data_IF_638928555569
#
_entry.id   IF_638928555569
#
_cell.length_a   1.000
_cell.length_b   1.000
_cell.length_c   1.000
_cell.angle_alpha   90.00
_cell.angle_beta   90.00
_cell.angle_gamma   90.00
#
_symmetry.space_group_name_H-M   'P 1'
#
loop_
_entity.id
_entity.type
_entity.pdbx_description
1 polymer ?
#
# COMPACT_ATOMS: atom_id res chain seq x y z
N UNK A 1 -56.83 13.08 14.54
CA UNK A 1 -56.30 12.27 13.59
C UNK A 1 -56.49 10.80 13.76
N UNK A 2 -57.34 10.06 12.79
CA UNK A 2 -57.48 8.76 13.07
C UNK A 2 -56.40 8.01 12.04
N UNK A 3 -55.54 7.41 12.63
CA UNK A 3 -54.45 6.23 12.15
C UNK A 3 -55.07 5.03 11.32
N UNK A 4 -54.70 4.62 10.34
CA UNK A 4 -55.11 3.27 9.85
C UNK A 4 -54.43 2.27 10.32
N UNK A 5 -53.78 2.05 10.93
CA UNK A 5 -52.29 1.00 11.43
C UNK A 5 -52.72 1.14 12.68
N UNK A 6 -52.38 -0.17 13.32
CA UNK A 6 -52.70 -0.62 14.49
C UNK A 6 -51.26 -1.47 15.31
N UNK A 7 -50.97 -0.53 16.73
CA UNK A 7 -50.05 -0.36 17.31
C UNK A 7 -49.36 -1.56 16.96
N UNK A 8 -50.22 -2.59 17.32
CA UNK A 8 -49.43 -4.00 17.63
C UNK A 8 -48.58 -5.10 16.09
N UNK A 9 -49.55 -4.42 15.01
CA UNK A 9 -48.89 -4.64 13.65
C UNK A 9 -47.75 -3.56 13.64
N UNK A 10 -48.00 -2.30 13.74
CA UNK A 10 -46.57 -1.87 13.33
C UNK A 10 -45.84 -1.52 14.50
N UNK A 11 -45.83 -2.51 15.53
CA UNK A 11 -44.71 -2.96 16.41
C UNK A 11 -44.18 -4.48 15.96
N UNK A 12 -44.73 -5.26 15.03
CA UNK A 12 -44.51 -6.69 15.06
C UNK A 12 -43.50 -5.93 13.79
N UNK A 13 -43.91 -5.33 12.88
CA UNK A 13 -43.74 -4.93 11.79
C UNK A 13 -42.15 -4.21 11.88
N UNK A 14 -42.21 -3.13 12.55
CA UNK A 14 -40.85 -2.52 13.30
C UNK A 14 -39.60 -3.67 13.43
N UNK A 15 -40.10 -4.30 14.54
CA UNK A 15 -39.27 -5.50 15.46
C UNK A 15 -38.68 -5.93 14.49
N UNK A 16 -39.23 -6.86 13.08
CA UNK A 16 -38.95 -7.29 11.81
C UNK A 16 -37.37 -6.38 11.11
N UNK A 17 -37.99 -4.84 10.85
CA UNK A 17 -37.22 -4.21 10.40
C UNK A 17 -36.00 -3.51 10.94
N UNK A 18 -36.07 -3.61 12.10
CA UNK A 18 -35.01 -3.41 13.09
C UNK A 18 -34.08 -4.36 13.66
N UNK A 19 -34.57 -5.67 13.28
CA UNK A 19 -33.40 -6.98 13.44
C UNK A 19 -32.89 -6.94 12.01
N UNK A 20 -33.47 -6.50 10.91
CA UNK A 20 -33.02 -6.49 9.30
C UNK A 20 -31.81 -5.56 9.44
N UNK A 21 -32.38 -3.84 9.79
CA UNK A 21 -31.47 -2.87 9.81
C UNK A 21 -29.52 -3.08 10.64
N UNK A 22 -30.44 -4.28 12.25
CA UNK A 22 -29.23 -4.17 12.86
C UNK A 22 -28.14 -5.19 12.04
N UNK A 23 -28.61 -6.30 11.27
CA UNK A 23 -27.67 -6.94 10.82
C UNK A 23 -26.94 -6.30 9.32
N UNK A 24 -28.03 -5.42 8.98
CA UNK A 24 -27.23 -4.46 7.81
C UNK A 24 -25.94 -3.71 8.41
N UNK A 25 -26.14 -3.12 9.46
CA UNK A 25 -25.18 -1.60 10.11
C UNK A 25 -24.06 -2.98 10.64
N UNK A 26 -24.12 -4.13 10.87
CA UNK A 26 -22.91 -5.08 11.27
C UNK A 26 -21.86 -5.46 9.87
N UNK A 27 -22.84 -5.30 8.68
CA UNK A 27 -21.80 -5.55 7.38
C UNK A 27 -21.37 -4.25 7.58
N UNK A 28 -22.21 -2.96 7.43
CA UNK A 28 -21.74 -1.93 6.77
C UNK A 28 -21.50 -0.57 7.86
N UNK A 29 -20.25 -1.08 8.49
CA UNK A 29 -20.05 -0.25 10.14
C UNK A 29 -19.82 1.25 9.78
N UNK A 30 -19.60 1.16 8.61
CA UNK A 30 -18.87 2.73 7.50
C UNK A 30 -16.50 2.48 7.86
N UNK A 31 -16.60 3.43 7.47
CA UNK A 31 -15.04 3.82 8.09
C UNK A 31 -14.73 3.62 9.23
N UNK A 32 -13.80 3.01 9.13
CA UNK A 32 -12.46 2.92 10.57
C UNK A 32 -12.13 4.24 11.12
N UNK A 33 -12.50 4.10 12.34
CA UNK A 33 -11.78 5.62 12.70
C UNK A 33 -9.92 5.56 13.42
N UNK A 34 -9.37 4.60 12.01
CA UNK A 34 -7.74 4.30 12.13
C UNK A 34 -6.88 4.75 11.08
N UNK A 35 -5.94 4.90 11.12
CA UNK A 35 -4.70 4.95 10.78
C UNK A 35 -4.89 4.10 9.33
N UNK A 36 -4.84 4.75 8.36
CA UNK A 36 -4.56 4.05 6.72
C UNK A 36 -2.90 4.46 6.61
N UNK A 37 -2.20 3.40 6.00
CA UNK A 37 -1.23 3.92 5.41
C UNK A 37 -1.04 4.35 3.88
N UNK A 38 -0.11 5.74 3.64
CA UNK A 38 -0.79 6.04 2.52
C UNK A 38 -0.09 5.37 1.27
N UNK A 39 0.89 4.38 1.95
CA UNK A 39 1.89 3.36 0.88
C UNK A 39 2.13 2.41 1.60
N UNK A 40 2.52 1.09 0.70
CA UNK A 40 3.07 -0.11 1.39
C UNK A 40 4.45 -0.36 0.56
N UNK A 41 5.68 -0.52 0.93
CA UNK A 41 6.72 -1.05 0.55
C UNK A 41 7.04 -2.08 0.20
N UNK A 42 6.61 -2.71 -0.87
CA UNK A 42 7.60 -4.39 -1.10
C UNK A 42 8.93 -4.84 -1.16
N UNK A 43 9.56 -5.47 -0.26
CA UNK A 43 10.71 -5.59 -0.38
C UNK A 43 11.11 -7.25 -0.19
N UNK A 44 11.88 -7.47 -1.52
CA UNK A 44 12.10 -9.34 -1.16
C UNK A 44 12.67 -9.57 0.13
N UNK A 45 12.32 -10.92 0.83
CA UNK A 45 12.15 -11.52 2.47
C UNK A 45 13.81 -11.15 2.66
N UNK A 46 14.94 -12.07 1.13
CA UNK A 46 15.95 -11.95 1.75
C UNK A 46 17.19 -10.77 1.97
N UNK A 47 16.22 -9.47 1.58
CA UNK A 47 16.85 -8.65 1.80
C UNK A 47 16.57 -7.54 2.77
N UNK A 48 15.56 -8.19 3.73
CA UNK A 48 15.09 -7.37 4.62
C UNK A 48 16.09 -7.63 6.16
N UNK A 49 16.20 -6.81 6.85
CA UNK A 49 16.77 -6.03 8.17
C UNK A 49 16.00 -5.04 8.80
N UNK A 50 16.18 -5.17 10.10
CA UNK A 50 15.47 -4.41 11.50
C UNK A 50 15.75 -2.87 11.28
N UNK A 51 16.47 -2.17 10.31
CA UNK A 51 17.10 -0.52 9.78
C UNK A 51 16.76 -0.75 8.10
N UNK A 52 15.95 -1.61 8.04
CA UNK A 52 15.61 -1.24 6.35
C UNK A 52 14.79 -0.21 6.07
N UNK A 53 14.29 0.19 7.10
CA UNK A 53 12.65 1.18 7.04
C UNK A 53 14.46 2.69 6.78
N UNK A 54 15.02 2.69 7.77
CA UNK A 54 15.66 3.45 7.70
C UNK A 54 16.90 3.88 6.52
N UNK A 55 17.67 2.81 6.12
CA UNK A 55 18.68 2.88 5.16
C UNK A 55 17.63 3.52 4.20
N UNK A 56 16.42 3.15 3.52
CA UNK A 56 15.82 3.17 2.58
C UNK A 56 15.02 4.66 2.28
N UNK A 57 14.61 5.13 3.61
CA UNK A 57 14.81 6.61 3.62
C UNK A 57 15.56 7.52 3.64
N UNK A 58 16.65 7.23 3.92
CA UNK A 58 17.72 7.29 3.78
C UNK A 58 18.34 7.89 1.90
N UNK A 59 18.09 6.62 1.54
CA UNK A 59 18.55 6.79 -0.17
C UNK A 59 17.21 7.22 -0.34
N UNK A 60 15.94 7.12 0.05
CA UNK A 60 15.07 8.58 -0.76
C UNK A 60 15.05 9.87 -0.59
N UNK A 61 15.79 10.05 0.62
CA UNK A 61 15.88 11.65 1.02
C UNK A 61 16.86 12.00 -0.16
N UNK A 62 18.61 11.42 0.02
CA UNK A 62 19.52 11.82 -1.14
C UNK A 62 19.04 11.66 -2.60
N UNK A 63 18.44 10.62 -3.11
CA UNK A 63 17.55 10.66 -4.37
C UNK A 63 16.43 11.93 -4.62
N UNK A 64 15.94 12.43 -3.66
CA UNK A 64 15.47 13.65 -3.84
C UNK A 64 16.06 15.00 -3.84
N UNK A 65 17.10 15.30 -3.14
CA UNK A 65 18.02 15.83 -2.83
C UNK A 65 18.61 16.27 -4.37
N UNK A 66 18.92 15.05 -4.77
CA UNK A 66 19.87 15.01 -6.06
C UNK A 66 18.84 15.51 -7.54
N UNK A 67 17.63 14.44 -7.59
CA UNK A 67 17.10 15.79 -8.71
C UNK A 67 15.90 16.13 -8.64
N UNK A 68 15.83 16.85 -7.18
CA UNK A 68 14.82 18.46 -6.89
C UNK A 68 15.78 19.06 -6.07
N UNK A 69 16.65 20.12 -6.30
CA UNK A 69 17.59 20.46 -5.15
C UNK A 69 16.62 21.57 -4.76
N UNK A 70 15.83 21.98 -5.25
CA UNK A 70 15.16 23.21 -4.87
C UNK A 70 13.62 22.82 -5.39
N UNK A 71 12.73 23.33 -4.67
CA UNK A 71 11.05 23.91 -4.84
C UNK A 71 11.22 24.48 -6.26
N UNK A 72 11.76 24.90 -6.93
CA UNK A 72 11.12 25.58 -8.18
C UNK A 72 11.62 24.62 -9.18
N UNK A 73 12.26 23.49 -9.17
CA UNK A 73 12.49 22.48 -10.21
C UNK A 73 11.99 21.34 -9.73
N UNK A 74 11.43 21.12 -8.52
CA UNK A 74 10.39 19.87 -7.99
C UNK A 74 8.83 20.66 -8.44
N UNK A 75 8.78 21.81 -8.13
CA UNK A 75 7.40 22.35 -8.78
C UNK A 75 6.92 21.98 -10.44
N UNK A 76 8.22 22.17 -11.39
CA UNK A 76 8.30 22.02 -12.50
C UNK A 76 7.85 20.63 -12.79
N UNK A 77 9.06 19.56 -12.33
CA UNK A 77 8.72 18.28 -12.45
C UNK A 77 7.39 17.91 -12.52
N UNK A 78 6.55 18.14 -11.33
CA UNK A 78 5.17 17.73 -11.30
C UNK A 78 4.06 18.60 -11.56
N UNK A 79 4.09 19.90 -12.44
CA UNK A 79 4.02 21.08 -13.14
C UNK A 79 2.60 21.22 -12.09
N UNK A 80 3.07 21.45 -10.40
CA UNK A 80 2.47 22.13 -9.72
C UNK A 80 1.90 23.42 -10.45
N UNK A 81 0.77 23.75 -10.02
CA UNK A 81 0.03 24.98 -10.31
C UNK A 81 0.76 25.93 -9.77
N UNK A 82 1.01 27.06 -10.86
CA UNK A 82 1.63 28.27 -10.33
C UNK A 82 3.33 28.01 -10.59
N UNK A 83 3.74 26.91 -10.69
CA UNK A 83 5.04 26.44 -11.15
C UNK A 83 5.78 27.18 -12.48
N UNK A 84 4.79 27.28 -13.30
CA UNK A 84 4.82 27.46 -14.66
C UNK A 84 4.87 29.39 -14.91
N UNK A 85 4.72 29.65 -13.94
CA UNK A 85 4.33 31.48 -13.98
C UNK A 85 5.79 32.33 -13.20
N UNK A 86 6.13 31.28 -12.95
CA UNK A 86 7.94 31.57 -12.22
C UNK A 86 8.81 31.05 -13.60
N UNK A 87 10.19 32.62 -14.09
CA UNK A 87 10.84 32.59 -15.05
C UNK A 87 11.57 31.35 -14.92
N UNK A 88 11.90 30.49 -15.57
CA UNK A 88 13.08 29.44 -15.54
C UNK A 88 14.21 30.19 -14.71
N UNK A 89 14.95 31.28 -14.82
CA UNK A 89 16.35 32.04 -14.53
C UNK A 89 15.81 32.70 -13.30
N UNK A 90 14.58 32.17 -12.18
CA UNK A 90 14.48 33.01 -11.57
C UNK A 90 14.99 32.41 -10.47
N UNK A 91 16.09 32.93 -9.32
CA UNK A 91 16.28 32.42 -8.50
C UNK A 91 15.56 31.28 -7.27
N UNK A 92 16.06 30.39 -6.75
CA UNK A 92 15.07 29.89 -6.02
C UNK A 92 15.50 30.55 -4.69
N UNK A 93 16.55 31.18 -4.59
CA UNK A 93 16.94 32.03 -2.87
C UNK A 93 16.29 33.14 -2.92
N UNK A 94 15.98 34.14 -4.06
CA UNK A 94 15.38 35.08 -4.16
C UNK A 94 13.85 35.31 -3.49
N UNK A 95 13.38 33.85 -4.51
CA UNK A 95 11.75 33.38 -4.38
C UNK A 95 11.49 32.68 -3.09
N UNK A 96 12.56 32.08 -2.53
CA UNK A 96 11.98 31.55 -1.38
C UNK A 96 12.11 33.02 -0.02
N UNK A 97 13.06 34.16 -0.29
CA UNK A 97 13.11 34.82 0.81
C UNK A 97 12.10 35.70 0.16
N UNK A 98 11.29 36.11 -0.67
CA UNK A 98 10.38 37.03 -1.00
C UNK A 98 9.25 36.10 -0.37
N UNK A 99 8.79 34.48 -0.76
CA UNK A 99 7.60 34.00 -0.42
C UNK A 99 7.79 33.98 1.03
N UNK A 100 8.54 34.15 2.05
CA UNK A 100 8.60 33.42 3.61
C UNK A 100 8.12 34.92 4.49
N UNK A 101 8.74 36.26 3.64
CA UNK A 101 8.23 37.19 4.08
C UNK A 101 6.43 37.52 3.48
N UNK A 102 5.54 37.35 2.70
CA UNK A 102 4.43 37.50 2.53
C UNK A 102 3.53 36.90 3.86
N UNK A 103 2.72 37.64 4.25
CA UNK A 103 1.50 37.38 5.28
C UNK A 103 1.05 36.19 4.65
N UNK A 104 0.50 35.15 5.75
CA UNK A 104 -0.44 33.94 5.34
C UNK A 104 -1.49 34.06 4.30
N UNK A 105 -2.11 35.18 4.56
CA UNK A 105 -3.45 35.80 3.47
C UNK A 105 -2.78 35.56 2.33
N UNK A 106 -1.80 35.88 1.49
CA UNK A 106 -0.80 36.32 0.40
C UNK A 106 -0.52 34.70 -0.32
N UNK A 107 0.50 34.21 0.86
CA UNK A 107 0.87 33.28 0.56
C UNK A 107 0.47 32.38 -0.90
N UNK A 108 -1.15 32.00 -0.37
CA UNK A 108 -1.86 31.03 -1.29
C UNK A 108 -2.08 31.47 -2.68
N UNK A 109 -1.50 32.79 -2.95
CA UNK A 109 -1.99 33.42 -4.04
C UNK A 109 -0.48 33.37 -4.66
N UNK A 110 0.42 33.40 -4.26
CA UNK A 110 1.50 33.38 -4.58
C UNK A 110 1.89 32.25 -5.86
N UNK A 111 1.96 32.09 -6.63
CA UNK A 111 2.93 31.29 -7.90
C UNK A 111 3.41 29.78 -6.67
N UNK A 112 4.80 30.54 -6.64
CA UNK A 112 5.45 29.39 -5.64
C UNK A 112 5.06 28.73 -4.34
N UNK A 113 3.74 28.72 -3.88
CA UNK A 113 2.88 28.58 -3.04
C UNK A 113 2.93 27.30 -2.97
N UNK A 114 2.18 26.18 -3.60
CA UNK A 114 2.11 24.83 -4.10
C UNK A 114 3.68 24.25 -4.08
N UNK A 115 4.49 24.51 -5.03
CA UNK A 115 5.94 24.19 -4.82
C UNK A 115 6.59 24.36 -3.73
N UNK A 116 6.73 25.64 -3.41
CA UNK A 116 7.48 25.84 -1.49
C UNK A 116 6.96 24.54 -0.78
N UNK A 117 5.17 24.72 -0.47
CA UNK A 117 4.94 24.09 1.17
C UNK A 117 4.91 22.77 0.68
N UNK A 118 4.54 21.83 -0.59
CA UNK A 118 4.87 20.87 -0.82
C UNK A 118 6.18 19.90 -0.42
N UNK A 119 6.89 20.76 -1.10
CA UNK A 119 8.73 20.31 -1.14
C UNK A 119 9.09 20.10 0.25
N UNK A 120 9.13 21.31 0.97
CA UNK A 120 9.18 20.92 2.68
C UNK A 120 8.57 20.08 3.40
N UNK A 121 7.55 19.53 2.95
CA UNK A 121 6.17 18.65 3.50
C UNK A 121 6.90 17.67 2.73
N UNK A 122 7.62 17.06 2.03
CA UNK A 122 7.69 15.79 1.42
C UNK A 122 9.24 15.82 1.96
N UNK A 123 10.18 16.92 2.17
CA UNK A 123 10.95 16.55 2.70
C UNK A 123 11.21 16.43 4.10
N UNK A 124 10.38 16.68 4.81
CA UNK A 124 9.96 16.35 6.31
C UNK A 124 9.48 14.90 6.53
N UNK A 125 8.62 14.58 5.61
CA UNK A 125 7.81 13.34 5.45
C UNK A 125 9.04 12.29 5.44
N UNK A 126 9.90 12.61 4.38
CA UNK A 126 11.02 11.48 3.67
C UNK A 126 12.44 11.34 5.13
N UNK A 127 12.58 12.50 5.72
CA UNK A 127 13.30 12.29 7.27
C UNK A 127 12.63 12.06 8.47
N UNK A 128 11.16 11.87 8.48
CA UNK A 128 10.75 11.70 9.70
C UNK A 128 9.84 10.04 9.78
N UNK A 129 9.31 9.62 8.80
CA UNK A 129 8.76 8.71 8.54
C UNK A 129 8.52 8.32 6.82
N UNK A 130 9.49 8.10 6.61
CA UNK A 130 9.11 7.45 4.81
C UNK A 130 8.36 6.41 4.35
N UNK A 131 8.99 5.32 5.59
CA UNK A 131 7.96 4.38 5.06
C UNK A 131 6.87 4.15 6.38
N UNK A 132 5.83 3.77 6.10
CA UNK A 132 4.65 4.31 6.35
C UNK A 132 4.30 2.27 6.42
N UNK A 133 4.41 1.27 5.86
CA UNK A 133 4.06 0.50 5.94
C UNK A 133 4.89 -0.83 5.09
N UNK A 134 5.53 -1.80 5.46
CA UNK A 134 6.52 -2.32 5.12
C UNK A 134 5.85 -3.75 4.81
N UNK A 135 5.83 -4.46 3.74
CA UNK A 135 5.65 -5.50 3.60
C UNK A 135 7.07 -6.97 2.82
N UNK A 136 7.40 -7.44 3.81
CA UNK A 136 8.68 -8.49 3.89
C UNK A 136 7.83 -9.71 2.77
N UNK A 137 8.70 -9.43 1.23
CA UNK A 137 7.65 -10.22 0.57
C UNK A 137 8.70 -11.69 0.08
N UNK A 138 7.83 -13.06 0.18
CA UNK A 138 8.12 -14.22 0.61
C UNK A 138 7.39 -14.48 -1.28
N UNK A 139 7.14 -13.62 -1.94
CA UNK A 139 6.10 -13.66 -3.39
C UNK A 139 7.18 -13.87 -4.40
N UNK A 140 6.70 -12.64 -5.10
CA UNK A 140 7.51 -12.17 -6.35
C UNK A 140 8.78 -11.36 -6.43
N UNK A 141 8.72 -10.88 -5.38
CA UNK A 141 10.03 -10.24 -4.85
C UNK A 141 10.86 -10.91 -4.18
N UNK A 142 10.84 -12.33 -3.78
CA UNK A 142 11.60 -13.45 -3.45
C UNK A 142 11.83 -14.01 -4.55
N UNK A 143 11.19 -14.11 -5.17
CA UNK A 143 11.34 -15.24 -6.65
C UNK A 143 10.96 -17.07 -6.21
N UNK A 144 11.41 -17.60 -7.36
CA UNK A 144 11.90 -19.19 -7.28
C UNK A 144 13.31 -19.39 -6.49
N UNK A 145 13.19 -20.32 -4.91
CA UNK A 145 14.01 -20.01 -4.92
C UNK A 145 14.02 -22.05 -3.97
N UNK A 146 14.69 -22.63 -3.30
CA UNK A 146 14.62 -23.56 -2.46
C UNK A 146 14.12 -23.54 -1.69
N UNK A 147 13.28 -25.05 -1.05
CA UNK A 147 12.21 -24.96 0.49
C UNK A 147 13.01 -24.90 1.25
N UNK A 148 14.41 -24.71 1.60
CA UNK A 148 16.10 -24.25 2.40
C UNK A 148 16.32 -23.26 2.68
N UNK A 149 16.31 -22.49 1.35
CA UNK A 149 16.19 -21.44 1.47
C UNK A 149 15.45 -20.19 2.07
N UNK A 150 13.91 -20.80 1.58
CA UNK A 150 12.58 -20.04 1.80
C UNK A 150 12.55 -20.02 3.53
N UNK A 151 12.74 -21.65 3.83
CA UNK A 151 12.45 -22.12 4.95
C UNK A 151 13.67 -20.74 6.32
N UNK A 152 15.31 -21.20 5.81
CA UNK A 152 16.17 -20.60 6.71
C UNK A 152 15.83 -18.25 6.38
N UNK A 153 15.36 -17.73 5.30
CA UNK A 153 15.16 -17.06 5.01
C UNK A 153 13.96 -16.49 6.02
N UNK A 154 12.88 -17.24 6.49
CA UNK A 154 11.55 -17.29 6.86
C UNK A 154 12.01 -16.97 8.34
N UNK A 155 12.87 -17.58 9.21
CA UNK A 155 13.29 -17.84 10.16
C UNK A 155 14.55 -16.62 10.79
N UNK A 156 14.96 -15.85 9.32
CA UNK A 156 15.79 -15.13 9.41
C UNK A 156 15.40 -13.57 9.98
N UNK A 157 14.21 -13.37 8.22
CA UNK A 157 13.65 -12.22 8.81
C UNK A 157 12.34 -12.05 10.17
N UNK A 158 12.07 -13.29 10.50
CA UNK A 158 11.55 -13.19 11.68
C UNK A 158 12.28 -12.57 13.10
N UNK A 159 13.56 -13.02 13.24
CA UNK A 159 14.69 -12.54 13.89
C UNK A 159 14.80 -10.83 13.60
N UNK A 160 14.63 -10.80 12.53
CA UNK A 160 15.20 -9.26 12.34
C UNK A 160 13.60 -8.47 12.63
N UNK A 161 12.53 -8.86 12.47
CA UNK A 161 11.39 -8.27 12.94
C UNK A 161 11.65 -7.94 14.44
N UNK A 162 11.82 -9.18 15.15
CA UNK A 162 12.41 -9.03 16.44
C UNK A 162 13.61 -8.16 16.79
N UNK A 163 14.42 -8.32 16.23
CA UNK A 163 15.14 -7.38 16.53
C UNK A 163 14.55 -5.85 16.33
N UNK A 164 14.01 -5.80 15.48
CA UNK A 164 13.16 -4.33 15.24
C UNK A 164 12.55 -3.73 16.31
N UNK A 165 11.90 -4.91 16.69
CA UNK A 165 11.08 -4.27 18.17
C UNK A 165 11.89 -4.18 18.76
N UNK A 166 13.07 -4.39 19.60
CA UNK A 166 13.51 -4.50 20.24
C UNK A 166 14.19 -2.79 20.23
N UNK A 167 15.00 -2.79 19.00
CA UNK A 167 15.53 -1.79 18.99
C UNK A 167 14.45 -0.04 18.40
N UNK A 168 13.38 -0.40 18.18
CA UNK A 168 12.39 0.47 17.65
C UNK A 168 12.63 1.12 16.55
N UNK A 169 13.14 0.63 15.00
CA UNK A 169 13.02 0.75 14.32
C UNK A 169 12.58 0.53 12.87
N UNK A 170 11.30 -1.07 13.64
CA UNK A 170 9.68 -0.81 12.68
C UNK A 170 9.44 0.07 12.08
N UNK A 171 8.73 0.84 10.87
CA UNK A 171 7.90 1.18 10.53
C UNK A 171 6.12 0.99 11.35
N UNK A 172 5.33 1.70 11.27
CA UNK A 172 4.78 1.82 11.89
C UNK A 172 3.46 0.83 11.60
N UNK A 173 3.55 0.27 10.66
CA UNK A 173 2.94 -0.99 9.67
C UNK A 173 3.63 -2.08 8.92
N UNK A 174 3.93 -3.12 9.50
CA UNK A 174 4.91 -4.32 8.88
C UNK A 174 4.23 -5.80 8.84
N UNK A 175 4.22 -6.12 8.12
CA UNK A 175 3.55 -7.66 7.86
C UNK A 175 4.50 -8.29 6.73
N UNK A 176 4.18 -9.61 6.10
CA UNK A 176 4.76 -10.48 5.19
C UNK A 176 3.52 -10.93 4.21
N UNK A 177 3.94 -10.82 3.09
CA UNK A 177 3.75 -11.81 2.17
C UNK A 177 4.45 -13.04 2.07
N UNK A 178 2.97 -14.01 2.16
CA UNK A 178 3.31 -15.62 1.98
C UNK A 178 3.19 -16.10 0.41
N UNK A 179 3.46 -17.52 -0.02
CA UNK A 179 3.12 -17.35 -1.46
C UNK A 179 2.02 -17.87 -1.40
N UNK A 180 0.86 -17.89 -2.52
CA UNK A 180 -0.45 -18.35 -2.85
C UNK A 180 -1.02 -19.27 -1.88
N UNK A 181 -2.41 -19.49 -1.74
CA UNK A 181 -3.08 -21.13 -1.60
C UNK A 181 -3.40 -21.12 -2.43
N UNK A 182 -2.74 -21.38 -3.94
CA UNK A 182 -3.11 -22.39 -4.98
C UNK A 182 -2.69 -23.82 -4.78
N UNK A 183 -3.25 -24.52 -5.02
CA UNK A 183 -2.77 -26.02 -5.11
C UNK A 183 -1.17 -26.72 -5.20
N UNK A 184 -0.82 -25.91 -5.82
CA UNK A 184 1.08 -26.28 -6.16
C UNK A 184 1.72 -25.28 -4.95
N UNK A 185 1.22 -24.28 -4.30
CA UNK A 185 1.41 -23.39 -3.26
C UNK A 185 1.21 -23.35 -1.71
N UNK A 186 -0.09 -24.02 -1.22
CA UNK A 186 -0.60 -23.70 -0.43
C UNK A 186 0.26 -24.41 0.55
N UNK A 187 1.26 -25.39 0.28
CA UNK A 187 2.06 -25.67 1.48
C UNK A 187 3.38 -25.06 1.59
N UNK A 188 3.56 -24.67 1.01
CA UNK A 188 4.64 -23.98 1.01
C UNK A 188 4.57 -22.56 1.65
N UNK A 189 3.23 -21.65 1.14
CA UNK A 189 2.97 -20.41 1.50
C UNK A 189 2.44 -20.56 3.36
N UNK A 190 1.93 -21.89 3.82
CA UNK A 190 2.01 -21.73 4.98
C UNK A 190 2.86 -22.18 5.57
N UNK A 191 3.93 -23.16 5.64
CA UNK A 191 5.10 -23.40 6.01
C UNK A 191 6.30 -21.78 6.42
N UNK A 192 6.00 -21.04 5.08
CA UNK A 192 6.39 -19.58 5.43
C UNK A 192 5.72 -18.94 7.05
N UNK A 193 4.84 -19.13 6.58
CA UNK A 193 3.87 -18.25 7.66
C UNK A 193 4.03 -18.93 9.08
N UNK A 194 4.33 -20.36 9.36
CA UNK A 194 4.06 -21.09 10.61
C UNK A 194 5.95 -20.72 10.76
N UNK A 195 6.63 -20.73 10.13
CA UNK A 195 8.16 -20.58 10.52
C UNK A 195 8.22 -19.12 11.13
N UNK A 196 7.60 -18.76 10.74
CA UNK A 196 7.84 -16.66 10.09
C UNK A 196 7.07 -16.56 11.52
N UNK A 197 5.78 -16.63 11.83
CA UNK A 197 5.08 -16.28 13.07
C UNK A 197 5.49 -17.31 14.52
N UNK A 198 6.03 -18.32 14.46
CA UNK A 198 6.54 -18.84 15.68
C UNK A 198 8.35 -18.90 16.07
N UNK A 199 9.14 -18.02 14.73
CA UNK A 199 10.13 -17.31 14.62
C UNK A 199 10.00 -16.37 15.91
N UNK A 200 9.41 -15.43 15.18
CA UNK A 200 9.12 -14.11 15.02
C UNK A 200 8.61 -14.02 16.95
N UNK A 201 7.51 -14.72 17.60
CA UNK A 201 7.20 -14.96 18.67
C UNK A 201 8.02 -15.51 19.92
N UNK A 202 8.64 -16.13 19.56
CA UNK A 202 10.54 -16.86 20.58
C UNK A 202 11.28 -16.05 20.55
N UNK A 203 11.51 -15.25 19.38
CA UNK A 203 12.66 -14.63 19.64
C UNK A 203 11.43 -12.81 20.04
N UNK A 204 11.01 -12.62 20.18
CA UNK A 204 10.23 -11.59 20.48
C UNK A 204 9.37 -11.71 22.26
N UNK A 205 9.77 -12.64 22.77
CA UNK A 205 9.34 -13.41 23.98
C UNK A 205 7.79 -12.91 24.39
N UNK A 206 7.16 -13.56 22.98
CA UNK A 206 5.37 -13.26 22.88
C UNK A 206 4.57 -12.14 22.26
N UNK A 207 5.77 -11.20 21.44
CA UNK A 207 5.41 -9.65 21.03
C UNK A 207 4.97 -9.40 19.52
N UNK A 208 3.93 -9.17 18.86
CA UNK A 208 4.01 -9.24 17.78
C UNK A 208 4.28 -7.55 17.73
N UNK A 209 4.57 -7.11 16.49
CA UNK A 209 4.29 -5.53 16.16
C UNK A 209 3.38 -5.35 16.07
N UNK A 210 3.34 -3.90 16.09
CA UNK A 210 1.76 -3.14 16.16
C UNK A 210 1.59 -3.48 14.84
N UNK A 211 0.52 -2.85 14.85
CA UNK A 211 -0.35 -3.17 12.97
C UNK A 211 0.79 -4.55 12.12
N UNK A 212 0.63 -5.69 12.50
CA UNK A 212 1.03 -6.44 11.96
C UNK A 212 0.00 -7.70 10.84
N UNK A 213 0.38 -7.98 9.58
CA UNK A 213 -0.41 -8.44 9.13
C UNK A 213 0.29 -9.39 7.74
N UNK A 214 -0.59 -10.62 7.74
CA UNK A 214 -0.15 -11.44 6.55
C UNK A 214 -0.80 -11.25 5.33
N UNK A 215 -0.42 -10.94 4.07
CA UNK A 215 -0.73 -10.86 3.01
C UNK A 215 -1.01 -11.87 2.43
N UNK A 216 -2.49 -12.39 1.54
CA UNK A 216 -2.82 -13.95 0.64
C UNK A 216 -2.36 -13.21 -0.48
N UNK A 217 -2.09 -13.77 -0.96
CA UNK A 217 -1.84 -13.26 -3.08
C UNK A 217 -2.18 -14.44 -3.51
N UNK A 218 -3.19 -13.49 -5.01
CA UNK A 218 -3.63 -14.40 -5.91
C UNK A 218 -4.97 -15.23 -5.39
N UNK A 219 -5.65 -14.31 -4.85
CA UNK A 219 -7.10 -15.13 -4.10
C UNK A 219 -8.19 -15.21 -5.06
N UNK A 220 -8.53 -16.53 -5.15
CA UNK A 220 -9.81 -16.88 -6.50
C UNK A 220 -10.87 -17.54 -6.24
N UNK A 221 -11.01 -18.05 -4.65
CA UNK A 221 -11.83 -18.35 -4.04
C UNK A 221 -12.27 -18.83 -2.68
N UNK A 222 -12.84 -18.62 -2.09
CA UNK A 222 -13.12 -18.15 -0.44
C UNK A 222 -12.85 -19.52 0.65
N UNK A 223 -12.44 -20.26 0.25
CA UNK A 223 -11.99 -21.25 0.96
C UNK A 223 -9.96 -21.08 1.37
N UNK A 224 -9.67 -20.20 0.23
CA UNK A 224 -7.96 -20.06 0.91
C UNK A 224 -8.21 -18.69 1.80
N UNK A 225 -8.96 -17.53 1.88
CA UNK A 225 -8.82 -16.81 3.00
C UNK A 225 -9.64 -17.35 4.10
N UNK A 226 -10.32 -18.63 4.24
CA UNK A 226 -10.73 -19.26 5.39
C UNK A 226 -9.75 -20.14 5.80
N UNK A 227 -9.00 -21.12 4.93
CA UNK A 227 -8.00 -22.11 4.94
C UNK A 227 -6.79 -20.80 5.75
N UNK A 228 -6.65 -20.13 5.77
CA UNK A 228 -5.70 -18.85 6.21
C UNK A 228 -6.27 -18.50 7.83
N UNK A 229 -7.38 -18.15 8.00
CA UNK A 229 -8.37 -17.78 8.97
C UNK A 229 -8.02 -18.91 10.13
N UNK A 230 -7.89 -20.26 9.61
CA UNK A 230 -8.38 -21.07 10.72
C UNK A 230 -6.89 -21.71 10.73
N UNK A 231 -6.29 -21.47 9.96
CA UNK A 231 -4.47 -21.90 10.35
C UNK A 231 -4.39 -20.51 11.30
N UNK A 232 -4.83 -19.29 11.27
CA UNK A 232 -4.38 -18.25 12.40
C UNK A 232 -4.71 -18.68 13.64
N UNK A 233 -5.78 -19.09 13.35
CA UNK A 233 -6.60 -19.79 14.46
C UNK A 233 -5.77 -21.08 15.56
N UNK A 234 -5.15 -21.58 14.49
CA UNK A 234 -4.30 -22.95 15.02
C UNK A 234 -2.72 -22.28 15.93
N UNK A 235 -2.68 -21.24 15.05
CA UNK A 235 -0.95 -20.73 15.10
C UNK A 235 -1.37 -19.89 16.91
N UNK A 236 -2.06 -18.98 16.68
CA UNK A 236 -2.72 -18.25 18.20
C UNK A 236 -2.68 -19.05 19.29
N UNK A 237 -3.38 -20.24 19.18
CA UNK A 237 -3.90 -21.39 20.06
C UNK A 237 -2.33 -21.32 20.49
N UNK A 238 -1.37 -22.32 19.92
CA UNK A 238 -0.39 -23.06 19.86
C UNK A 238 0.54 -22.06 20.56
N UNK A 239 0.92 -21.15 19.90
CA UNK A 239 1.73 -19.76 20.47
C UNK A 239 0.93 -19.11 21.91
N UNK A 240 0.23 -19.13 22.17
CA UNK A 240 -0.20 -19.02 23.22
C UNK A 240 -0.39 -16.88 23.11
N UNK A 241 -1.17 -16.92 21.82
CA UNK A 241 -1.27 -15.36 21.14
C UNK A 241 -2.76 -15.03 21.83
N UNK A 242 -2.98 -13.78 21.84
CA UNK A 242 -4.48 -13.53 21.92
C UNK A 242 -5.36 -13.62 20.86
N UNK A 243 -6.42 -14.13 20.95
CA UNK A 243 -7.32 -14.47 19.52
C UNK A 243 -7.70 -13.54 19.25
N UNK A 244 -7.63 -13.91 17.47
CA UNK A 244 -8.28 -12.65 16.98
C UNK A 244 -6.79 -11.78 16.90
N UNK A 245 -5.67 -11.79 16.59
CA UNK A 245 -4.44 -10.55 16.67
C UNK A 245 -3.51 -10.73 15.51
N UNK A 246 -4.01 -12.23 14.56
CA UNK A 246 -3.52 -12.13 13.44
C UNK A 246 -4.12 -11.59 12.20
N UNK A 247 -4.04 -10.33 11.67
CA UNK A 247 -4.66 -10.22 10.48
C UNK A 247 -4.30 -10.12 9.39
N UNK A 248 -4.88 -10.67 8.41
CA UNK A 248 -4.70 -10.39 7.28
C UNK A 248 -4.89 -9.61 5.77
N UNK A 249 -4.80 -9.64 4.92
CA UNK A 249 -5.04 -8.57 3.48
C UNK A 249 -4.48 -9.55 2.41
N UNK A 250 -5.71 -9.18 1.43
CA UNK A 250 -5.76 -9.94 0.38
C UNK A 250 -5.30 -9.36 -0.98
N UNK A 251 -4.84 -10.00 -2.03
CA UNK A 251 -5.00 -9.52 -3.15
C UNK A 251 -5.71 -9.56 -4.13
N UNK A 252 -5.90 -8.37 -4.68
CA UNK A 252 -7.46 -8.39 -5.73
C UNK A 252 -6.38 -8.26 -6.77
N UNK A 253 -6.20 -9.30 -7.92
CA UNK A 253 -5.63 -9.35 -8.87
C UNK A 253 -5.44 -10.60 -9.99
N UNK A 254 -6.65 -10.98 -10.13
CA UNK A 254 -7.16 -12.01 -10.84
C UNK A 254 -8.67 -11.82 -11.20
N UNK A 255 -8.42 -12.41 -12.43
CA UNK A 255 -10.22 -11.74 -13.07
C UNK A 255 -11.21 -12.64 -11.92
N UNK A 256 -10.69 -13.76 -11.90
CA UNK A 256 -12.12 -14.49 -10.58
C UNK A 256 -12.10 -13.54 -9.41
N UNK A 257 -11.45 -13.06 -8.87
CA UNK A 257 -11.45 -12.08 -7.81
C UNK A 257 -12.29 -10.75 -8.02
N UNK A 258 -12.52 -10.73 -9.17
CA UNK A 258 -13.49 -9.58 -9.58
C UNK A 258 -14.80 -10.06 -10.27
N UNK A 259 -15.08 -11.32 -10.59
CA UNK A 259 -16.20 -12.24 -11.17
C UNK A 259 -15.95 -13.17 -11.21
N UNK A 260 -16.38 -14.31 -10.38
CA UNK A 260 -16.53 -15.77 -10.18
C UNK A 260 -17.23 -16.19 -11.17
N UNK A 261 -17.29 -17.60 -11.26
CA UNK A 261 -17.74 -18.55 -12.37
C UNK A 261 -19.14 -18.25 -12.70
N UNK A 262 -20.13 -17.71 -11.52
CA UNK A 262 -21.51 -17.26 -11.51
C UNK A 262 -21.55 -16.01 -11.81
N UNK A 263 -20.81 -15.38 -12.30
CA UNK A 263 -20.86 -14.06 -12.74
C UNK A 263 -21.35 -13.14 -11.75
N UNK A 264 -20.96 -13.26 -10.72
CA UNK A 264 -20.92 -12.79 -9.32
C UNK A 264 -19.60 -12.00 -8.73
N UNK A 265 -19.72 -11.16 -8.12
CA UNK A 265 -18.46 -10.47 -7.43
C UNK A 265 -18.39 -10.80 -6.27
N UNK A 266 -16.92 -11.78 -5.81
CA UNK A 266 -16.79 -12.55 -5.11
C UNK A 266 -16.07 -11.89 -3.40
N UNK A 267 -15.62 -10.95 -4.08
CA UNK A 267 -15.40 -10.49 -2.89
C UNK A 267 -15.70 -10.04 -1.41
N UNK A 268 -17.03 -9.87 -1.60
CA UNK A 268 -18.18 -10.05 -0.13
C UNK A 268 -17.69 -11.37 0.73
N UNK A 269 -17.79 -12.56 -0.39
CA UNK A 269 -17.63 -13.74 0.27
C UNK A 269 -16.09 -14.00 0.53
N UNK A 270 -14.99 -13.37 0.50
CA UNK A 270 -13.73 -13.64 0.71
C UNK A 270 -13.24 -12.81 2.19
N UNK A 271 -14.36 -11.61 2.14
CA UNK A 271 -14.10 -11.41 3.37
C UNK A 271 -15.15 -11.98 4.79
N UNK A 272 -16.00 -12.57 4.60
CA UNK A 272 -16.56 -13.42 5.29
C UNK A 272 -15.96 -14.84 5.77
N UNK A 273 -15.64 -15.28 4.56
CA UNK A 273 -14.60 -16.17 5.02
C UNK A 273 -13.47 -15.81 5.52
N UNK A 274 -13.01 -14.90 5.76
CA UNK A 274 -11.66 -14.57 6.55
C UNK A 274 -11.91 -14.35 7.77
N UNK A 275 -13.11 -14.66 8.51
CA UNK A 275 -14.06 -14.64 9.66
C UNK A 275 -13.31 -13.19 11.10
N UNK A 276 -13.94 -12.18 9.91
CA UNK A 276 -12.97 -10.76 10.58
C UNK A 276 -12.16 -10.53 10.82
N UNK A 277 -10.86 -11.01 9.94
CA UNK A 277 -9.40 -10.94 10.21
C UNK A 277 -8.86 -10.02 9.00
N UNK A 278 -9.61 -10.22 7.91
CA UNK A 278 -9.16 -9.10 6.74
C UNK A 278 -9.44 -7.64 7.37
N UNK A 279 -8.63 -7.03 6.90
CA UNK A 279 -8.53 -5.23 7.55
C UNK A 279 -7.98 -4.32 5.72
N UNK A 280 -7.48 -5.09 4.96
CA UNK A 280 -7.45 -4.10 3.35
C UNK A 280 -7.48 -5.46 2.60
N UNK A 281 -7.95 -5.27 1.15
CA UNK A 281 -7.66 -5.39 0.19
C UNK A 281 -6.60 -4.68 -1.15
N UNK A 282 -6.05 -4.79 -1.70
CA UNK A 282 -4.92 -4.61 -2.38
C UNK A 282 -5.16 -5.08 -3.63
N UNK A 283 -4.90 -4.29 -4.63
CA UNK A 283 -4.80 -4.21 -6.19
C UNK A 283 -3.36 -4.76 -7.01
N UNK A 284 -3.86 -5.67 -7.53
CA UNK A 284 -2.44 -6.27 -8.10
C UNK A 284 -2.79 -5.70 -9.61
N UNK A 285 -2.03 -4.83 -10.13
CA UNK A 285 -2.22 -3.99 -11.62
C UNK A 285 -1.55 -5.27 -12.46
N UNK A 286 -0.39 -6.03 -12.15
CA UNK A 286 0.22 -6.65 -13.63
C UNK A 286 -0.35 -8.27 -13.87
N UNK A 287 -0.50 -8.66 -12.15
CA UNK A 287 -1.31 -10.14 -12.74
C UNK A 287 -2.64 -9.59 -13.03
N UNK A 288 -3.27 -8.72 -13.01
CA UNK A 288 -4.77 -8.16 -13.17
C UNK A 288 -4.94 -8.15 -14.85
N UNK A 289 -4.11 -7.56 -14.84
CA UNK A 289 -3.96 -6.70 -16.61
C UNK A 289 -3.54 -7.95 -17.13
N UNK A 290 -2.28 -8.79 -16.77
CA UNK A 290 -1.86 -10.20 -17.70
C UNK A 290 -2.98 -11.24 -17.86
N UNK A 291 -3.82 -11.19 -16.52
CA UNK A 291 -4.65 -12.46 -16.85
C UNK A 291 -6.05 -11.81 -17.70
N UNK A 292 -6.18 -10.49 -18.07
CA UNK A 292 -7.06 -9.79 -19.13
C UNK A 292 -5.96 -9.50 -20.61
N UNK A 293 -5.39 -10.53 -20.80
CA UNK A 293 -4.12 -10.84 -21.92
C UNK A 293 -3.69 -8.98 -22.70
N UNK A 294 -3.54 -8.36 -21.47
CA UNK A 294 -2.87 -7.29 -21.94
C UNK A 294 -1.58 -6.87 -21.74
N UNK A 295 -1.11 -6.79 -23.23
CA UNK A 295 0.58 -7.24 -23.03
C UNK A 295 1.01 -6.23 -22.15
N UNK A 296 2.30 -6.44 -22.19
CA UNK A 296 3.62 -6.04 -21.19
C UNK A 296 3.57 -4.21 -21.15
N UNK A 297 3.62 -4.08 -22.58
CA UNK A 297 3.37 -2.34 -22.60
C UNK A 297 2.09 -1.35 -22.23
N UNK A 298 1.75 -2.21 -22.03
CA UNK A 298 0.11 -1.94 -22.07
C UNK A 298 -0.66 -1.76 -20.70
N UNK A 299 0.28 -2.31 -19.53
CA UNK A 299 0.21 -2.50 -18.34
C UNK A 299 0.26 -1.27 -17.20
N UNK A 300 -0.40 -0.81 -17.17
CA UNK A 300 -0.72 0.70 -16.50
C UNK A 300 -1.23 0.99 -15.43
N UNK A 301 -1.43 1.45 -14.36
CA UNK A 301 -2.39 1.62 -12.92
C UNK A 301 -3.75 2.51 -13.67
N UNK A 302 -2.98 3.02 -14.48
CA UNK A 302 -4.77 3.87 -15.34
C UNK A 302 -4.98 3.74 -16.11
N UNK A 303 -4.54 1.71 -16.48
CA UNK A 303 -5.34 1.13 -18.02
C UNK A 303 -6.88 1.11 -17.02
N UNK A 304 -7.87 1.46 -18.38
CA UNK A 304 -9.44 0.97 -18.22
C UNK A 304 -10.06 -0.34 -17.65
N UNK A 305 -8.94 -0.89 -18.15
CA UNK A 305 -9.40 -2.73 -17.35
C UNK A 305 -9.26 -2.89 -15.77
N UNK A 306 -8.23 -1.90 -15.43
CA UNK A 306 -7.66 -1.81 -14.22
C UNK A 306 -8.78 -0.76 -13.30
N UNK A 307 -9.63 -0.04 -13.81
CA UNK A 307 -10.94 1.40 -13.52
C UNK A 307 -11.71 0.58 -13.38
N UNK A 308 -12.12 -0.17 -14.32
CA UNK A 308 -13.36 -1.66 -14.26
C UNK A 308 -12.96 -2.53 -13.20
N UNK A 309 -11.94 -2.70 -12.78
CA UNK A 309 -11.89 -3.72 -11.28
C UNK A 309 -11.95 -3.15 -10.17
N UNK A 310 -11.19 -1.81 -10.14
CA UNK A 310 -11.11 -0.79 -8.94
C UNK A 310 -12.83 -0.34 -8.66
N UNK A 311 -13.61 0.28 -9.53
CA UNK A 311 -14.95 -0.11 -9.71
C UNK A 311 -15.61 -0.61 -8.54
N UNK A 312 -15.67 -2.16 -9.23
CA UNK A 312 -15.94 -3.01 -8.56
C UNK A 312 -15.54 -3.57 -7.40
N UNK A 313 -14.25 -3.19 -7.11
CA UNK A 313 -13.97 -3.55 -5.94
C UNK A 313 -14.36 -2.65 -4.93
N UNK A 314 -14.88 -1.29 -5.48
CA UNK A 314 -15.32 0.00 -4.36
C UNK A 314 -16.70 -0.23 -4.37
N UNK A 315 -17.60 -0.98 -5.15
CA UNK A 315 -18.60 -1.08 -4.79
C UNK A 315 -19.09 -2.10 -4.03
N UNK A 316 -18.44 -3.22 -4.27
CA UNK A 316 -18.43 -4.64 -3.26
C UNK A 316 -17.91 -4.07 -1.86
N UNK A 317 -17.25 -3.27 -1.71
CA UNK A 317 -16.35 -3.01 -0.31
C UNK A 317 -16.75 -1.58 0.27
N UNK A 318 -17.74 -0.68 -0.37
CA UNK A 318 -17.71 0.41 0.23
C UNK A 318 -19.11 0.51 2.00
N UNK A 319 -18.22 0.83 2.73
CA UNK A 319 -18.83 1.09 4.14
C UNK A 319 -18.27 -0.04 4.81
N UNK A 320 -17.77 -1.06 4.37
CA UNK A 320 -17.03 -2.14 5.59
C UNK A 320 -16.23 -1.95 6.07
N UNK A 321 -15.32 -1.03 6.27
CA UNK A 321 -14.54 -0.69 6.88
C UNK A 321 -13.03 -1.60 6.36
N UNK A 322 -13.49 -2.18 5.36
CA UNK A 322 -12.00 -2.71 4.82
C UNK A 322 -10.93 -1.42 3.97
N UNK A 323 -10.03 -1.40 3.90
CA UNK A 323 -8.97 -0.18 3.58
C UNK A 323 -8.78 -0.98 2.20
N UNK A 324 -8.98 0.05 1.08
CA UNK A 324 -8.59 -0.21 -0.38
C UNK A 324 -7.10 -0.23 -0.64
N UNK A 325 -6.05 -0.58 -1.28
CA UNK A 325 -4.71 0.04 -1.68
C UNK A 325 -4.81 -0.46 -3.29
N UNK A 326 -4.41 0.88 -3.81
CA UNK A 326 -3.69 0.43 -5.70
C UNK A 326 -2.84 0.17 -5.36
N UNK A 327 -2.24 -0.42 -7.05
CA UNK A 327 -1.02 -1.17 -7.00
C UNK A 327 0.27 -0.01 -6.99
N UNK A 328 1.14 -0.27 -7.65
CA UNK A 328 2.76 -0.22 -7.81
C UNK A 328 2.64 0.45 -9.41
N UNK A 329 3.16 1.66 -9.71
CA UNK A 329 3.66 2.08 -11.17
C UNK A 329 5.12 1.05 -11.21
N UNK A 330 5.15 0.34 -12.92
CA UNK A 330 6.41 -0.27 -13.23
C UNK A 330 7.38 0.80 -13.40
N UNK A 331 6.77 2.10 -13.64
CA UNK A 331 8.11 3.15 -13.75
C UNK A 331 9.32 3.37 -12.48
N UNK A 332 10.27 3.01 -13.16
CA UNK A 332 11.59 3.22 -11.68
C UNK A 332 11.89 4.43 -12.60
N UNK A 333 12.43 5.71 -10.79
CA UNK A 333 12.13 6.88 -11.38
C UNK A 333 14.53 6.66 -10.89
N UNK A 334 14.78 5.95 -12.01
CA UNK A 334 16.27 5.50 -11.88
C UNK A 334 17.18 5.74 -13.21
N UNK A 335 18.13 6.86 -13.03
CA UNK A 335 18.82 7.22 -14.34
C UNK A 335 19.87 5.88 -14.49
N UNK A 336 19.71 5.74 -16.07
CA UNK A 336 20.27 4.79 -16.55
C UNK A 336 21.97 4.44 -16.83
N UNK A 337 22.41 5.56 -16.23
CA UNK A 337 24.11 5.92 -15.81
C UNK A 337 24.37 5.40 -14.41
N UNK A 338 25.69 4.99 -14.38
CA UNK A 338 25.99 4.91 -12.62
C UNK A 338 27.15 5.49 -12.55
N UNK A 339 28.20 5.35 -11.66
CA UNK A 339 29.49 5.87 -11.50
C UNK A 339 29.73 7.13 -10.95
N UNK A 340 31.33 7.57 -10.32
CA UNK A 340 31.02 9.05 -9.85
C UNK A 340 31.49 10.14 -10.46
N UNK A 341 32.27 9.31 -11.91
CA UNK A 341 32.55 10.03 -13.18
C UNK A 341 31.70 10.12 -14.34
N UNK A 342 30.37 10.26 -13.78
CA UNK A 342 29.32 10.82 -15.11
C UNK A 342 29.67 12.22 -16.02
N UNK A 343 29.66 11.89 -16.72
CA UNK A 343 29.45 13.40 -17.73
C UNK A 343 28.43 13.87 -17.97
N UNK A 344 28.54 15.32 -18.28
CA UNK A 344 27.42 16.51 -17.89
C UNK A 344 26.21 15.98 -19.25
N UNK A 345 26.09 14.87 -19.96
CA UNK A 345 25.46 14.48 -20.68
C UNK A 345 24.99 13.29 -20.43
N UNK A 346 25.26 12.53 -19.70
CA UNK A 346 24.86 11.36 -19.06
C UNK A 346 23.77 12.05 -17.28
N UNK A 347 24.87 12.82 -16.90
CA UNK A 347 24.07 13.31 -15.77
C UNK A 347 22.51 14.13 -16.15
N UNK A 348 22.19 14.64 -17.02
CA UNK A 348 21.37 15.29 -17.70
C UNK A 348 20.35 13.96 -17.90
N UNK A 349 20.49 13.10 -19.05
CA UNK A 349 20.22 11.96 -18.97
C UNK A 349 19.55 11.47 -17.94
N UNK A 350 20.65 11.17 -16.55
CA UNK A 350 19.82 10.30 -15.56
C UNK A 350 18.39 11.84 -15.21
N UNK A 351 18.72 12.98 -15.02
CA UNK A 351 17.86 13.90 -14.57
C UNK A 351 16.32 13.40 -15.67
N UNK A 352 16.57 13.43 -16.83
CA UNK A 352 15.83 13.66 -17.57
C UNK A 352 14.69 12.34 -17.51
N UNK A 353 15.33 10.92 -17.42
CA UNK A 353 14.61 9.56 -17.13
C UNK A 353 13.98 9.66 -15.44
N UNK A 354 14.77 10.10 -14.73
CA UNK A 354 14.11 10.78 -13.44
C UNK A 354 12.89 11.43 -13.13
N UNK A 355 13.20 12.30 -13.77
CA UNK A 355 11.99 13.49 -13.48
C UNK A 355 10.62 12.94 -14.50
N UNK A 356 10.55 12.09 -15.35
CA UNK A 356 9.91 11.30 -16.62
C UNK A 356 8.83 10.74 -15.68
N UNK A 357 9.84 10.04 -15.30
CA UNK A 357 9.51 8.73 -14.02
C UNK A 357 8.84 9.14 -13.11
N UNK A 358 9.23 10.09 -12.58
CA UNK A 358 8.36 10.53 -10.89
C UNK A 358 6.76 11.33 -11.53
N UNK A 359 6.73 12.11 -12.75
CA UNK A 359 5.78 12.96 -13.34
C UNK A 359 4.59 11.56 -13.61
N UNK A 360 5.02 10.59 -14.40
CA UNK A 360 4.28 9.56 -14.62
C UNK A 360 3.85 8.63 -13.42
N UNK A 361 4.58 8.74 -12.48
CA UNK A 361 4.01 8.26 -10.96
C UNK A 361 3.19 8.86 -10.23
N UNK A 362 3.13 10.32 -10.12
CA UNK A 362 2.64 11.05 -9.89
C UNK A 362 1.55 11.42 -10.48
N UNK A 363 1.27 10.96 -11.52
CA UNK A 363 -0.19 11.31 -12.51
C UNK A 363 -1.07 9.94 -12.15
N UNK A 364 -0.22 8.75 -11.97
CA UNK A 364 -0.74 7.56 -11.70
C UNK A 364 -1.39 7.11 -10.29
N UNK A 365 -0.60 7.94 -9.44
CA UNK A 365 -1.12 8.17 -7.97
C UNK A 365 -2.36 9.12 -7.79
N UNK A 366 -2.29 9.87 -8.25
CA UNK A 366 -3.53 11.09 -8.82
C UNK A 366 -4.43 10.21 -9.11
N UNK A 367 -4.32 10.09 -10.47
CA UNK A 367 -5.65 8.62 -10.67
C UNK A 367 -6.02 7.87 -9.75
N UNK A 368 -5.30 7.45 -8.77
CA UNK A 368 -5.52 6.59 -8.05
C UNK A 368 -6.68 7.12 -6.92
N UNK A 369 -6.14 8.44 -6.25
CA UNK A 369 -6.60 9.33 -5.47
C UNK A 369 -8.33 9.77 -5.82
N UNK A 370 -8.02 9.97 -7.24
CA UNK A 370 -9.71 10.61 -7.95
C UNK A 370 -10.65 9.83 -7.70
N UNK A 371 -9.69 8.31 -7.69
CA UNK A 371 -11.12 7.33 -7.79
C UNK A 371 -11.07 6.50 -6.19
N UNK A 372 -10.49 7.53 -5.42
CA UNK A 372 -10.77 7.24 -4.13
C UNK A 372 -10.02 5.86 -3.58
N UNK A 373 -8.74 5.83 -3.99
CA UNK A 373 -7.64 4.83 -3.44
C UNK A 373 -6.93 5.74 -2.65
N UNK A 374 -6.53 5.53 -1.20
CA UNK A 374 -5.63 6.83 -0.81
C UNK A 374 -4.12 5.60 -0.69
N UNK A 375 -4.36 4.27 -0.25
CA UNK A 375 -2.98 3.73 -0.69
C UNK A 375 -2.38 3.16 -1.75
N UNK A 376 -0.93 2.88 -1.98
CA UNK A 376 -0.68 2.01 -3.09
C UNK A 376 0.58 1.70 -2.68
N UNK A 377 1.25 1.15 -3.44
CA UNK A 377 2.55 0.37 -3.63
C UNK A 377 3.73 1.14 -4.31
N UNK A 378 4.60 0.70 -3.34
CA UNK A 378 6.42 1.47 -3.55
C UNK A 378 6.91 0.24 -3.48
N UNK A 379 8.27 -0.22 -5.12
CA UNK A 379 8.70 -1.23 -4.65
C UNK A 379 10.25 -0.83 -4.51
N UNK A 380 10.42 0.74 -4.69
CA UNK A 380 11.63 1.48 -4.85
C UNK A 380 11.43 2.94 -4.06
N UNK A 381 12.60 3.01 -3.09
CA UNK A 381 12.55 4.58 -2.27
C UNK A 381 12.67 5.20 -3.73
N UNK A 382 13.41 5.26 -4.78
CA UNK A 382 13.14 6.62 -5.46
C UNK A 382 11.67 6.73 -5.95
N UNK A 383 10.45 5.91 -5.72
CA UNK A 383 9.58 6.21 -5.79
C UNK A 383 8.18 7.40 -4.67
N UNK A 384 9.27 7.46 -3.65
CA UNK A 384 8.69 7.76 -2.35
C UNK A 384 8.55 9.41 -2.67
N UNK A 385 9.53 10.08 -3.51
CA UNK A 385 9.09 11.63 -3.57
C UNK A 385 7.57 12.06 -4.42
N UNK A 386 7.10 10.93 -5.38
CA UNK A 386 6.20 10.90 -6.16
C UNK A 386 5.22 10.87 -5.06
N UNK A 387 5.18 9.55 -4.43
CA UNK A 387 4.21 9.57 -3.42
C UNK A 387 3.91 10.25 -2.71
N UNK A 388 4.65 11.34 -2.24
CA UNK A 388 4.47 12.38 -0.89
C UNK A 388 3.96 13.47 -2.17
N UNK A 389 4.06 13.76 -3.11
CA UNK A 389 4.18 14.97 -4.05
C UNK A 389 2.97 14.89 -4.08
N UNK A 390 1.78 13.48 -4.27
CA UNK A 390 0.21 13.72 -4.91
C UNK A 390 -0.75 13.46 -4.33
#
# INVERSE_FOLDING_TARGET
MVTSINSAKKTAIFGKLKKANTAFQKIYSGDLPLRQPVHTLYGGANLFKHDSAKILAERALENFKTYAPDFLTFGRIFRLRGSTDISKSASPHFIKKTYEQLPKSEKRHHPAYLSYEVYYKVIKKLQTEAIEDFRIDFEDGFGNRSNEEEDATAMQAAKEVANGIKKKTLPPFIGIRIKPFTEEMKERGLRTLDLFISTLVKESKGKLPQNFVVMLPKVTIPEQPEALALFMDVLEKQLKLPKGILKMEMMVETTQSIMDSNGQNPLRRFILASKGRCIAMHFGTYDYTASCSITARYQEMDHPVCDFAHHMTKVALAHTGIWLSDGATNTMPIGPHRGDNLTKAQMKENEEVVHRAWKKGYDHIRHSLSNGYYQGWDVNPAQFPMRYTA
#
